data_IF_966123276581
#
_entry.id   IF_966123276581
#
_cell.length_a   1.000
_cell.length_b   1.000
_cell.length_c   1.000
_cell.angle_alpha   90.00
_cell.angle_beta   90.00
_cell.angle_gamma   90.00
#
_symmetry.space_group_name_H-M   'P 1'
#
loop_
_entity.id
_entity.type
_entity.pdbx_description
1 polymer ?
#
# COMPACT_ATOMS: atom_id res chain seq x y z
N UNK A 1 20.79 -12.47 15.31
CA UNK A 1 18.74 -12.18 14.86
C UNK A 1 19.26 -11.05 14.18
N UNK A 2 18.44 -11.08 12.87
CA UNK A 2 18.36 -9.56 12.17
C UNK A 2 16.99 -8.75 12.40
N UNK A 3 17.10 -7.56 12.53
CA UNK A 3 16.72 -6.87 13.14
C UNK A 3 15.12 -7.00 12.94
N UNK A 4 13.70 -6.57 13.50
CA UNK A 4 12.25 -7.01 13.30
C UNK A 4 12.16 -6.33 11.87
N UNK A 5 12.32 -4.58 11.31
CA UNK A 5 12.50 -4.31 10.27
C UNK A 5 13.28 -5.08 9.11
N UNK A 6 14.26 -5.98 9.04
CA UNK A 6 14.42 -6.74 7.96
C UNK A 6 13.53 -7.96 7.95
N UNK A 7 13.29 -8.52 8.99
CA UNK A 7 12.14 -9.81 8.68
C UNK A 7 11.49 -9.65 8.16
N UNK A 8 10.86 -8.47 7.51
CA UNK A 8 9.79 -8.41 6.41
C UNK A 8 9.99 -8.23 5.07
N UNK A 9 11.67 -8.31 4.75
CA UNK A 9 11.79 -8.49 3.33
C UNK A 9 12.87 -10.11 3.66
N UNK A 10 12.02 -10.78 4.57
CA UNK A 10 12.48 -12.26 4.39
C UNK A 10 11.18 -13.08 3.82
N UNK A 11 11.45 -13.04 2.51
CA UNK A 11 9.97 -13.80 1.66
C UNK A 11 10.42 -15.02 2.23
N UNK A 12 9.35 -15.92 3.05
CA UNK A 12 9.45 -17.16 3.81
C UNK A 12 8.44 -17.71 3.07
N UNK A 13 8.12 -17.53 2.08
CA UNK A 13 7.00 -18.33 0.76
C UNK A 13 7.66 -18.29 -1.10
N UNK A 14 6.94 -18.20 -1.64
CA UNK A 14 6.89 -18.38 -3.25
C UNK A 14 6.74 -16.79 -3.18
N UNK A 15 8.08 -16.24 -3.49
CA UNK A 15 7.96 -14.71 -4.20
C UNK A 15 7.48 -14.64 -6.02
N UNK A 16 7.20 -15.81 -6.43
CA UNK A 16 6.91 -15.56 -7.77
C UNK A 16 5.94 -15.12 -7.97
N UNK A 17 5.74 -13.57 -8.75
CA UNK A 17 4.84 -12.82 -9.61
C UNK A 17 4.27 -13.75 -10.52
N UNK A 18 3.24 -13.46 -10.58
CA UNK A 18 1.85 -14.13 -11.43
C UNK A 18 2.37 -13.76 -12.81
N UNK A 19 2.35 -15.04 -13.61
CA UNK A 19 2.64 -14.68 -14.95
C UNK A 19 1.81 -13.50 -15.55
N UNK A 20 0.53 -13.59 -15.72
CA UNK A 20 -0.37 -12.51 -16.20
C UNK A 20 0.45 -11.04 -16.14
N UNK A 21 1.32 -10.78 -15.39
CA UNK A 21 2.07 -9.44 -14.92
C UNK A 21 3.29 -9.27 -15.98
N UNK A 22 3.50 -10.47 -16.63
CA UNK A 22 4.23 -9.70 -17.94
C UNK A 22 4.01 -10.29 -19.42
N UNK A 23 2.60 -11.09 -19.54
CA UNK A 23 2.22 -11.46 -20.72
C UNK A 23 0.55 -10.74 -21.05
N UNK A 24 0.07 -10.09 -19.98
CA UNK A 24 -1.14 -9.31 -20.28
C UNK A 24 -1.01 -8.27 -19.59
N UNK A 25 -2.38 -7.42 -20.33
CA UNK A 25 -2.60 -6.35 -19.48
C UNK A 25 -3.38 -5.69 -18.80
N UNK A 26 -3.45 -5.25 -16.85
CA UNK A 26 -4.93 -5.36 -16.50
C UNK A 26 -5.71 -4.63 -17.37
N UNK A 27 -6.93 -4.61 -16.18
CA UNK A 27 -8.20 -3.99 -16.69
C UNK A 27 -8.44 -2.64 -16.11
N UNK A 28 -7.70 -2.84 -15.13
CA UNK A 28 -7.26 -1.08 -14.68
C UNK A 28 -5.77 -0.24 -14.19
N UNK A 29 -5.32 0.28 -14.65
CA UNK A 29 -3.72 0.80 -14.52
C UNK A 29 -3.99 2.36 -13.89
N UNK A 30 -3.45 2.41 -12.67
CA UNK A 30 -3.72 3.57 -11.63
C UNK A 30 -2.32 3.61 -11.14
N UNK A 31 -1.73 5.28 -11.24
CA UNK A 31 -0.68 5.56 -11.14
C UNK A 31 -0.29 6.48 -10.36
N UNK A 32 0.48 6.00 -8.89
CA UNK A 32 0.12 6.60 -7.69
C UNK A 32 2.04 7.37 -8.00
N UNK A 33 1.83 8.84 -7.61
CA UNK A 33 2.85 9.72 -8.13
C UNK A 33 2.68 10.76 -6.67
N UNK A 34 3.55 10.57 -6.11
CA UNK A 34 4.07 11.87 -5.18
C UNK A 34 4.19 13.09 -5.42
N UNK A 35 4.05 14.24 -4.99
CA UNK A 35 3.76 15.44 -5.04
C UNK A 35 5.01 16.05 -4.13
N UNK A 36 5.10 17.41 -4.15
CA UNK A 36 5.95 18.48 -3.31
C UNK A 36 4.60 18.69 -2.10
N UNK A 37 5.32 18.29 -1.08
CA UNK A 37 4.78 18.42 0.43
C UNK A 37 4.08 16.82 0.55
N UNK A 38 3.81 16.42 1.95
CA UNK A 38 3.01 15.27 2.28
C UNK A 38 2.08 14.88 0.81
N UNK A 39 1.66 15.50 0.18
CA UNK A 39 0.55 14.91 -1.01
C UNK A 39 0.72 13.76 -1.76
N UNK A 40 0.24 13.24 -2.51
CA UNK A 40 0.24 11.74 -3.89
C UNK A 40 -1.40 12.27 -4.45
N UNK A 41 -0.95 11.82 -5.56
CA UNK A 41 -2.03 11.95 -6.75
C UNK A 41 -2.05 9.89 -7.07
N UNK A 42 -3.65 9.65 -7.37
CA UNK A 42 -3.87 8.27 -8.21
C UNK A 42 -4.70 8.44 -9.52
N UNK A 43 -3.81 8.26 -10.78
CA UNK A 43 -5.13 8.49 -11.86
C UNK A 43 -4.61 7.78 -13.01
N UNK A 44 -5.42 7.58 -13.93
CA UNK A 44 -5.04 6.68 -15.46
C UNK A 44 -4.20 7.37 -16.17
N UNK A 45 -3.19 6.67 -16.86
CA UNK A 45 -2.76 7.34 -18.27
C UNK A 45 -4.19 7.66 -18.77
N UNK A 46 -3.52 9.13 -19.33
CA UNK A 46 -4.38 9.32 -20.18
C UNK A 46 -5.83 10.29 -19.65
N UNK A 47 -5.86 9.85 -18.47
CA UNK A 47 -6.67 11.25 -17.34
C UNK A 47 -5.96 12.55 -18.05
N UNK A 48 -7.40 13.55 -17.44
CA UNK A 48 -6.61 15.23 -17.83
C UNK A 48 -6.26 15.94 -16.37
N UNK A 49 -6.95 14.53 -15.29
CA UNK A 49 -7.00 15.17 -13.74
C UNK A 49 -7.21 14.16 -13.34
N UNK A 50 -6.04 13.98 -12.01
CA UNK A 50 -5.95 13.22 -11.37
C UNK A 50 -7.42 12.38 -10.73
N UNK A 51 -7.59 11.09 -10.23
CA UNK A 51 -9.10 10.80 -9.84
C UNK A 51 -8.95 10.86 -8.50
N UNK A 52 -7.67 10.76 -7.43
CA UNK A 52 -7.67 10.85 -5.84
C UNK A 52 -6.55 11.83 -5.52
N UNK A 53 -6.29 11.93 -4.84
CA UNK A 53 -5.41 12.81 -3.80
C UNK A 53 -5.55 12.31 -2.45
N UNK A 54 -4.12 12.20 -2.43
CA UNK A 54 -3.52 11.18 -0.68
C UNK A 54 -3.10 12.23 0.11
N UNK A 55 -3.78 12.79 1.33
CA UNK A 55 -2.59 13.51 2.23
C UNK A 55 -2.21 12.76 3.35
N UNK A 56 -1.64 12.79 3.75
CA UNK A 56 -0.66 11.84 5.12
C UNK A 56 -0.96 12.67 6.14
N UNK A 57 -1.41 13.10 7.11
CA UNK A 57 -1.37 13.76 8.50
C UNK A 57 -0.68 12.63 9.60
N UNK A 58 0.30 13.03 9.92
CA UNK A 58 1.30 12.49 11.19
C UNK A 58 -0.07 12.48 12.88
N UNK A 59 -0.32 11.49 13.07
CA UNK A 59 -1.09 11.61 14.34
C UNK A 59 -0.49 11.23 15.53
N UNK A 60 0.28 12.15 16.09
CA UNK A 60 1.30 11.76 17.62
C UNK A 60 2.00 10.54 17.02
N UNK A 61 3.29 10.34 17.42
CA UNK A 61 4.42 9.61 16.88
C UNK A 61 4.46 7.91 17.51
N UNK A 62 3.94 7.93 18.69
CA UNK A 62 3.31 6.39 19.20
C UNK A 62 1.99 6.09 18.63
N UNK A 63 0.85 6.48 18.51
CA UNK A 63 -0.50 5.80 17.84
C UNK A 63 -0.50 5.76 16.13
N UNK A 64 0.64 6.35 15.80
CA UNK A 64 0.15 6.30 13.99
C UNK A 64 0.14 6.81 13.11
N UNK A 65 0.02 6.61 11.83
CA UNK A 65 0.09 7.62 10.77
C UNK A 65 -1.59 7.54 10.13
N UNK A 66 -2.20 8.58 9.49
CA UNK A 66 -3.46 8.50 8.96
C UNK A 66 -3.26 9.18 7.75
N UNK A 67 -3.74 8.80 7.03
CA UNK A 67 -4.26 9.36 5.24
C UNK A 67 -5.02 9.57 5.04
N UNK A 68 -5.69 10.63 4.19
CA UNK A 68 -7.02 11.01 3.82
C UNK A 68 -7.15 10.88 2.21
N UNK A 69 -7.83 9.92 2.01
CA UNK A 69 -8.21 10.41 0.78
C UNK A 69 -9.38 10.60 -0.01
N UNK A 70 -9.51 12.24 -1.01
CA UNK A 70 -10.28 12.89 -1.48
C UNK A 70 -10.62 12.15 -3.08
N UNK A 71 -11.62 12.35 -3.42
CA UNK A 71 -11.99 11.68 -4.87
C UNK A 71 -11.77 13.80 -5.57
N UNK A 72 -10.96 13.97 -6.62
CA UNK A 72 -11.07 15.11 -6.90
C UNK A 72 -12.30 14.65 -7.82
N UNK A 73 -13.13 14.11 -8.29
CA UNK A 73 -14.21 14.47 -9.56
C UNK A 73 -15.42 14.86 -8.72
N UNK A 74 -15.48 13.84 -7.06
CA UNK A 74 -16.79 14.26 -6.27
C UNK A 74 -16.17 15.28 -5.22
N UNK A 75 -15.11 15.74 -5.11
CA UNK A 75 -14.30 17.24 -4.41
C UNK A 75 -15.14 16.17 -2.51
N UNK A 76 -14.45 14.96 -2.48
CA UNK A 76 -15.39 14.98 -1.09
C UNK A 76 -14.35 13.95 -0.81
N UNK A 77 -13.92 13.28 0.54
CA UNK A 77 -13.11 12.25 1.48
C UNK A 77 -14.36 11.24 0.80
N UNK A 78 -13.33 9.92 0.64
CA UNK A 78 -13.70 8.56 0.31
C UNK A 78 -13.09 7.36 1.16
N UNK A 79 -11.89 7.92 1.89
CA UNK A 79 -11.50 7.18 2.33
C UNK A 79 -11.01 7.78 3.49
N UNK A 80 -10.43 6.93 4.93
CA UNK A 80 -9.48 7.44 5.37
C UNK A 80 -8.45 6.01 6.21
N UNK A 81 -7.35 6.15 5.83
CA UNK A 81 -6.42 5.07 6.20
C UNK A 81 -5.80 5.34 7.23
N UNK A 82 -5.74 4.43 8.20
CA UNK A 82 -5.49 4.28 9.27
C UNK A 82 -4.12 3.44 9.79
N UNK A 83 -2.92 3.63 10.28
CA UNK A 83 -1.58 2.76 10.34
C UNK A 83 -1.30 2.58 11.45
N UNK A 84 -2.05 1.80 12.47
CA UNK A 84 -2.07 1.46 13.80
C UNK A 84 -0.62 0.95 14.29
N UNK A 85 0.14 1.34 15.26
CA UNK A 85 1.53 0.71 15.58
C UNK A 85 0.95 -0.71 16.36
N UNK A 86 0.40 -0.26 17.54
CA UNK A 86 0.15 -1.37 18.66
C UNK A 86 -1.29 -1.60 19.20
N UNK A 87 -1.82 -2.66 18.85
CA UNK A 87 -1.41 -3.51 17.76
C UNK A 87 -1.25 -2.98 16.67
N UNK A 88 0.11 -3.97 15.35
CA UNK A 88 -0.44 -3.53 14.05
C UNK A 88 -1.19 -3.59 13.25
N UNK A 89 -1.62 -2.98 12.73
CA UNK A 89 -2.95 -3.27 11.90
C UNK A 89 -3.07 -1.82 10.71
N UNK A 90 -3.38 -2.46 10.16
CA UNK A 90 -4.20 -1.02 8.99
C UNK A 90 -5.69 -0.89 8.80
N UNK A 91 -6.47 0.15 8.79
CA UNK A 91 -7.21 0.20 9.05
C UNK A 91 -8.05 1.25 7.46
N UNK A 92 -8.84 0.55 6.91
CA UNK A 92 -9.52 1.39 5.34
C UNK A 92 -10.92 1.79 5.90
N UNK A 93 -11.50 3.21 6.46
CA UNK A 93 -12.78 3.68 6.83
C UNK A 93 -13.05 4.07 5.62
N UNK A 94 -14.44 3.35 4.40
CA UNK A 94 -15.01 4.42 3.45
C UNK A 94 -15.57 5.42 4.11
N UNK A 95 -15.76 6.61 3.34
CA UNK A 95 -16.79 7.90 4.18
C UNK A 95 -18.25 7.66 3.75
N UNK A 96 -18.45 6.98 2.47
CA UNK A 96 -19.82 6.90 2.25
C UNK A 96 -20.31 5.77 2.03
N UNK A 97 -19.86 4.29 2.83
CA UNK A 97 -20.30 3.02 2.86
C UNK A 97 -20.37 2.54 3.96
N UNK A 98 -20.14 3.10 5.06
CA UNK A 98 -20.38 2.76 6.83
C UNK A 98 -19.29 1.40 6.80
N UNK A 99 -17.88 1.46 5.82
CA UNK A 99 -17.56 0.19 5.68
C UNK A 99 -15.97 0.28 6.38
N UNK A 100 -15.80 -0.60 6.95
CA UNK A 100 -14.08 -0.13 7.66
C UNK A 100 -13.53 -1.79 7.27
N UNK A 101 -12.52 -1.74 6.66
CA UNK A 101 -11.72 -3.35 6.04
C UNK A 101 -10.49 -2.97 7.25
N UNK A 102 -10.21 -3.80 7.95
CA UNK A 102 -8.95 -4.14 9.01
C UNK A 102 -8.34 -5.43 8.57
N UNK A 103 -7.04 -5.15 8.59
CA UNK A 103 -5.89 -6.04 7.74
C UNK A 103 -4.73 -6.09 8.71
N UNK A 104 -4.33 -7.38 9.08
CA UNK A 104 -3.34 -7.72 10.51
C UNK A 104 -2.94 -8.19 9.56
N UNK A 105 -0.96 -8.55 10.48
CA UNK A 105 -0.32 -9.27 9.78
C UNK A 105 0.73 -9.17 8.61
N UNK A 106 1.10 -10.17 8.22
CA UNK A 106 2.37 -9.74 7.28
C UNK A 106 1.17 -10.26 5.75
N UNK A 107 -0.03 -11.55 5.95
CA UNK A 107 -0.58 -11.59 4.96
C UNK A 107 -2.07 -10.63 4.69
N UNK A 108 -2.02 -9.38 5.63
CA UNK A 108 -3.36 -8.84 5.65
C UNK A 108 -4.52 -9.14 5.12
N UNK A 109 -4.57 -10.19 5.83
CA UNK A 109 -6.63 -10.82 4.99
C UNK A 109 -7.32 -10.07 4.98
N UNK A 110 -8.64 -10.22 4.25
CA UNK A 110 -9.73 -9.13 4.54
C UNK A 110 -10.97 -10.00 3.95
N UNK A 111 -11.83 -9.95 3.69
CA UNK A 111 -13.21 -9.99 3.35
C UNK A 111 -13.76 -8.84 2.17
N UNK A 112 -13.22 -9.34 1.08
CA UNK A 112 -13.83 -7.90 -0.02
C UNK A 112 -15.09 -7.74 -0.05
N UNK A 113 -15.39 -6.55 -0.91
CA UNK A 113 -16.81 -6.33 -1.10
C UNK A 113 -17.19 -7.26 -2.99
N UNK A 114 -18.58 -6.88 -2.86
CA UNK A 114 -19.29 -7.33 -4.40
C UNK A 114 -18.76 -8.63 -5.00
N UNK A 115 -18.21 -9.84 -4.02
CA UNK A 115 -18.61 -11.56 -3.84
C UNK A 115 -17.56 -11.93 -4.24
N UNK A 116 -16.01 -11.21 -4.36
CA UNK A 116 -14.82 -11.36 -4.43
C UNK A 116 -14.02 -12.71 -3.22
N UNK A 117 -15.09 -12.31 -2.15
CA UNK A 117 -14.34 -13.48 -0.95
C UNK A 117 -13.70 -13.19 0.06
N UNK A 118 -12.60 -13.94 0.77
CA UNK A 118 -11.44 -13.59 1.25
C UNK A 118 -10.39 -13.40 -0.01
N UNK A 119 -9.33 -12.09 0.33
CA UNK A 119 -8.54 -11.45 0.13
C UNK A 119 -7.09 -11.22 0.63
N UNK A 120 -5.77 -12.04 0.10
CA UNK A 120 -4.63 -12.06 1.26
C UNK A 120 -3.53 -11.70 0.27
N UNK A 121 -2.83 -11.18 1.14
CA UNK A 121 -1.14 -10.44 0.00
C UNK A 121 -0.46 -11.33 0.15
N UNK A 122 0.66 -11.62 -1.06
CA UNK A 122 1.53 -12.11 -1.65
C UNK A 122 2.50 -11.05 -2.05
N UNK A 123 3.66 -10.61 -1.03
CA UNK A 123 4.28 -10.74 -1.18
C UNK A 123 5.47 -10.81 -2.41
N UNK A 124 5.95 -10.44 -3.76
CA UNK A 124 6.63 -11.22 -5.20
C UNK A 124 8.05 -10.40 -5.18
N UNK A 125 8.07 -9.63 -4.60
CA UNK A 125 9.62 -8.50 -5.06
C UNK A 125 9.66 -7.97 -4.12
N UNK A 126 10.49 -7.85 -3.20
CA UNK A 126 11.18 -7.04 -2.09
C UNK A 126 12.48 -6.53 -2.58
N UNK A 127 13.61 -5.37 -2.36
CA UNK A 127 14.34 -5.18 -2.39
C UNK A 127 14.72 -4.49 -1.55
N UNK A 128 15.86 -4.70 -0.04
CA UNK A 128 16.29 -3.85 0.87
C UNK A 128 16.40 -2.18 0.18
N UNK A 129 15.94 -1.92 1.31
CA UNK A 129 16.05 0.16 0.42
C UNK A 129 16.29 0.10 -1.18
N UNK A 130 15.23 -0.42 -1.60
CA UNK A 130 14.83 -0.52 -3.07
C UNK A 130 13.21 -0.80 -3.87
N UNK A 131 12.70 -1.34 -4.32
CA UNK A 131 11.26 -1.32 -5.54
C UNK A 131 11.18 -2.79 -4.34
N UNK A 132 9.75 -2.56 -4.38
CA UNK A 132 8.74 -3.89 -3.49
C UNK A 132 7.35 -3.77 -4.47
N UNK A 133 6.63 -5.25 -4.34
CA UNK A 133 5.72 -6.10 -5.16
C UNK A 133 5.01 -6.54 -4.19
N UNK A 134 3.79 -6.88 -4.23
CA UNK A 134 2.92 -7.64 -3.91
C UNK A 134 1.69 -8.11 -4.49
N UNK A 135 0.98 -8.86 -4.05
CA UNK A 135 -0.36 -9.36 -5.26
C UNK A 135 -1.09 -9.44 -4.47
N UNK A 136 -2.54 -8.76 -4.67
CA UNK A 136 -3.69 -9.28 -3.85
C UNK A 136 -4.60 -10.37 -4.39
N UNK A 137 -4.81 -11.29 -3.61
CA UNK A 137 -4.67 -12.72 -4.32
C UNK A 137 -6.29 -13.55 -3.81
N UNK A 138 -7.60 -14.08 -4.62
CA UNK A 138 -7.99 -14.68 -4.11
C UNK A 138 -8.27 -16.10 -4.06
N UNK A 139 -9.36 -16.92 -3.67
CA UNK A 139 -9.17 -18.46 -4.13
C UNK A 139 -8.70 -18.86 -5.46
N UNK A 140 -9.06 -17.86 -7.04
CA UNK A 140 -9.06 -18.22 -7.96
C UNK A 140 -7.67 -17.90 -8.92
N UNK A 141 -7.29 -16.75 -7.38
CA UNK A 141 -5.89 -16.29 -7.94
C UNK A 141 -5.70 -14.96 -8.15
N UNK A 142 -5.28 -14.36 -9.26
CA UNK A 142 -4.26 -12.06 -9.09
C UNK A 142 -6.30 -11.71 -9.15
N UNK A 143 -6.01 -10.79 -8.03
CA UNK A 143 -7.06 -9.63 -8.11
C UNK A 143 -6.61 -8.49 -8.59
N UNK A 144 -5.27 -7.70 -7.80
CA UNK A 144 -4.65 -6.53 -7.93
C UNK A 144 -2.93 -7.08 -7.75
N UNK A 145 -2.31 -6.01 -8.78
CA UNK A 145 -1.02 -5.67 -8.26
C UNK A 145 -0.27 -4.80 -7.54
N UNK A 146 0.68 -4.16 -6.50
CA UNK A 146 0.99 -3.10 -6.66
C UNK A 146 2.31 -3.46 -6.87
N UNK A 147 2.97 -2.33 -7.19
CA UNK A 147 4.22 -2.30 -7.21
C UNK A 147 4.89 -0.76 -6.77
N UNK A 148 6.42 -0.59 -6.51
CA UNK A 148 6.63 0.38 -6.19
C UNK A 148 7.89 0.79 -6.60
N UNK A 149 8.28 1.90 -7.01
CA UNK A 149 9.52 2.20 -8.12
C UNK A 149 11.14 2.26 -7.15
N UNK A 150 12.10 2.01 -7.69
CA UNK A 150 13.50 1.52 -6.68
C UNK A 150 13.88 2.92 -6.27
N UNK A 151 12.99 4.24 -6.38
CA UNK A 151 13.30 5.42 -5.72
C UNK A 151 12.20 5.55 -4.73
N UNK A 152 11.45 4.47 -4.30
CA UNK A 152 10.24 4.26 -3.10
C UNK A 152 9.53 5.59 -3.28
N UNK A 153 9.30 6.32 -4.56
CA UNK A 153 8.65 7.64 -5.14
C UNK A 153 7.22 7.30 -5.38
N UNK A 154 7.00 6.40 -6.33
CA UNK A 154 5.99 6.30 -7.55
C UNK A 154 5.33 4.89 -7.08
N UNK A 155 4.60 4.98 -7.53
CA UNK A 155 3.88 3.48 -7.31
C UNK A 155 2.84 3.22 -8.92
N UNK A 156 2.58 1.60 -8.54
CA UNK A 156 1.18 1.24 -9.86
C UNK A 156 0.58 0.85 -8.72
N UNK A 157 -0.89 0.36 -9.07
CA UNK A 157 -2.05 -0.34 -9.09
C UNK A 157 -2.47 -0.89 -9.97
N UNK A 158 -2.64 -2.48 -9.92
CA UNK A 158 -3.37 -2.62 -11.23
C UNK A 158 -4.18 -4.00 -10.69
N UNK A 159 -5.79 -3.38 -11.24
CA UNK A 159 -6.55 -4.50 -10.99
C UNK A 159 -6.53 -5.16 -12.20
N UNK A 160 -6.66 -6.71 -11.95
CA UNK A 160 -6.78 -7.97 -12.87
C UNK A 160 -7.89 -8.49 -13.17
N UNK A 161 -9.06 -7.92 -12.53
CA UNK A 161 -10.42 -8.63 -12.83
C UNK A 161 -10.97 -7.52 -13.41
N UNK A 162 -11.88 -7.88 -14.38
CA UNK A 162 -13.07 -6.93 -15.22
C UNK A 162 -14.49 -7.41 -14.31
N UNK A 163 -14.65 -6.22 -14.86
CA UNK A 163 -16.55 -6.19 -14.37
C UNK A 163 -16.75 -6.47 -13.00
N UNK A 164 -15.77 -5.25 -12.24
CA UNK A 164 -15.58 -5.28 -11.08
C UNK A 164 -17.15 -4.14 -10.69
N UNK A 165 -17.84 -3.73 -9.65
CA UNK A 165 -18.71 -3.17 -9.92
C UNK A 165 -17.87 -1.24 -9.15
N UNK A 166 -18.23 -0.23 -9.26
CA UNK A 166 -17.37 1.09 -8.56
C UNK A 166 -16.99 1.19 -7.79
N UNK A 167 -17.76 0.60 -6.30
CA UNK A 167 -17.36 0.44 -5.33
C UNK A 167 -16.55 -0.80 -4.86
N UNK A 168 -16.37 -1.93 -5.16
CA UNK A 168 -15.40 -2.79 -5.47
C UNK A 168 -13.69 -2.48 -5.99
N UNK A 169 -14.22 -1.31 -7.27
CA UNK A 169 -12.30 -0.80 -7.77
C UNK A 169 -12.07 -0.23 -6.63
N UNK A 170 -13.16 0.97 -6.53
CA UNK A 170 -12.84 1.49 -5.31
C UNK A 170 -12.30 0.85 -3.91
N UNK A 171 -12.71 0.44 -3.67
CA UNK A 171 -12.35 -0.51 -2.39
C UNK A 171 -10.81 -1.09 -2.57
N UNK A 172 -10.73 -1.92 -3.78
CA UNK A 172 -9.05 -2.23 -3.76
C UNK A 172 -8.71 -1.24 -3.80
N UNK A 173 -8.64 -0.10 -5.19
CA UNK A 173 -7.87 1.18 -5.00
C UNK A 173 -7.59 1.88 -3.95
N UNK A 174 -8.35 1.77 -2.86
CA UNK A 174 -8.34 2.51 -1.41
C UNK A 174 -7.12 1.28 -0.76
N UNK A 175 -7.14 0.12 -0.54
CA UNK A 175 -6.25 -1.07 -0.39
C UNK A 175 -5.30 -1.17 -0.77
N UNK A 176 -5.00 -0.94 -2.67
CA UNK A 176 -3.94 -0.63 -2.63
C UNK A 176 -2.87 0.59 -2.62
N UNK A 177 -3.65 1.30 -1.97
CA UNK A 177 -2.98 2.65 -1.79
C UNK A 177 -2.16 2.27 -0.20
N UNK A 178 -3.19 2.01 0.41
CA UNK A 178 -2.52 1.60 1.93
C UNK A 178 -1.71 0.98 1.87
N UNK A 179 -1.60 -0.23 0.92
CA UNK A 179 -0.26 -0.99 0.42
C UNK A 179 1.23 -0.04 0.91
N UNK A 180 0.82 0.76 -0.74
CA UNK A 180 2.06 1.67 -1.01
C UNK A 180 2.83 2.62 0.02
N UNK A 181 1.46 2.89 0.92
CA UNK A 181 1.78 4.12 1.88
C UNK A 181 2.40 3.21 3.57
N UNK A 182 1.53 1.98 3.83
CA UNK A 182 2.64 1.17 4.81
C UNK A 182 3.68 0.93 4.84
N UNK A 183 4.44 0.34 3.43
CA UNK A 183 5.86 0.53 2.74
C UNK A 183 6.16 1.69 3.10
N UNK A 184 5.97 2.54 2.28
CA UNK A 184 7.09 4.09 2.57
C UNK A 184 6.60 4.77 3.91
N UNK A 185 5.90 3.86 4.56
CA UNK A 185 6.13 4.32 6.60
C UNK A 185 6.97 3.66 7.36
N UNK A 186 7.06 2.25 6.70
CA UNK A 186 8.57 1.20 7.10
C UNK A 186 9.46 1.43 6.82
N UNK A 187 9.79 2.10 5.64
CA UNK A 187 11.17 2.37 5.15
C UNK A 187 11.70 4.17 5.87
N UNK A 188 10.55 4.80 5.73
CA UNK A 188 10.83 6.12 6.68
C UNK A 188 11.66 5.94 7.99
N UNK A 189 10.57 4.62 8.64
CA UNK A 189 10.46 4.30 10.48
C UNK A 189 12.08 3.56 9.98
N UNK A 190 12.88 2.73 8.71
CA UNK A 190 14.24 2.02 9.24
C UNK A 190 14.99 3.36 9.24
N UNK A 191 14.89 4.34 8.09
CA UNK A 191 16.13 5.34 7.86
C UNK A 191 16.00 6.24 9.01
N UNK A 192 14.99 6.62 9.74
CA UNK A 192 15.69 7.18 11.10
C UNK A 192 16.14 6.43 12.26
N UNK A 193 15.50 5.07 12.46
CA UNK A 193 16.10 3.95 13.12
C UNK A 193 17.81 4.00 13.18
N UNK A 194 18.31 3.61 11.46
CA UNK A 194 19.51 3.62 11.05
C UNK A 194 20.27 4.97 11.18
N UNK A 195 19.50 6.37 11.32
CA UNK A 195 20.23 7.20 11.32
C UNK A 195 20.64 7.50 13.24
N UNK A 196 19.71 6.86 13.64
CA UNK A 196 19.96 6.62 15.25
C UNK A 196 20.52 5.73 15.55
N UNK A 197 20.85 4.67 15.15
CA UNK A 197 21.40 3.53 15.51
C UNK A 197 23.27 4.20 15.24
N UNK A 198 23.77 5.03 14.35
CA UNK A 198 24.70 5.04 13.95
C UNK A 198 24.83 6.42 14.82
N UNK A 199 23.99 7.19 15.03
CA UNK A 199 24.23 8.28 16.33
C UNK A 199 24.71 7.86 17.79
N UNK A 200 24.10 7.04 18.01
CA UNK A 200 24.12 5.95 19.08
C UNK A 200 25.33 5.22 19.50
N UNK A 201 26.73 4.91 18.17
CA UNK A 201 27.70 4.43 18.34
C UNK A 201 28.75 5.25 18.05
N UNK A 202 28.63 6.55 18.89
CA UNK A 202 29.93 7.32 18.54
C UNK A 202 31.09 6.48 19.36
N UNK A 203 30.80 5.50 20.36
CA UNK A 203 32.10 4.94 20.80
C UNK A 203 32.57 3.80 20.16
N UNK A 204 32.07 3.18 18.78
CA UNK A 204 32.39 1.99 17.83
C UNK A 204 33.22 2.87 16.68
N UNK A 205 33.23 4.21 16.84
CA UNK A 205 34.01 4.81 15.76
C UNK A 205 36.07 4.98 16.10
N UNK A 206 36.21 3.80 16.80
CA UNK A 206 37.92 4.19 16.65
C UNK A 206 38.28 2.45 15.87
#
# INVERSE_FOLDING_TARGET
MAPSWLEKFIVRGDATPDPRRSAEKPALEMHYTALIGHRRILGVNGDKTPRYEVERRAVLEIWGDKCYVKSLRQNAEVAMIDFHSIPPKTEVTFSQQSRTITMKGADGKYTAGGGLGELHWKPTGMVAYGKASWELRDKTGLVMSVTIDDQQINGMICLWKDGLTQEVEEELIMVGTSKIEEYRRLMRNSKVAAVGAVSNAFWLAV
#
